data_IF_738770098869
#
_entry.id   IF_738770098869
#
_cell.length_a   1.000
_cell.length_b   1.000
_cell.length_c   1.000
_cell.angle_alpha   90.00
_cell.angle_beta   90.00
_cell.angle_gamma   90.00
#
_symmetry.space_group_name_H-M   'P 1'
#
loop_
_entity.id
_entity.type
_entity.pdbx_description
1 polymer ?
#
# COMPACT_ATOMS: atom_id res chain seq x y z
N UNK A 1 14.32 -9.11 5.28
CA UNK A 1 13.25 -8.35 5.88
C UNK A 1 13.51 -9.31 7.25
N UNK A 2 12.90 -9.13 8.63
CA UNK A 2 12.41 -9.94 9.40
C UNK A 2 10.78 -9.96 9.71
N UNK A 3 11.25 -11.51 9.20
CA UNK A 3 9.21 -11.85 9.88
C UNK A 3 8.96 -11.23 11.30
N UNK A 4 9.63 -10.77 11.99
CA UNK A 4 9.18 -10.52 13.26
C UNK A 4 8.23 -9.25 13.07
N UNK A 5 7.21 -9.04 13.55
CA UNK A 5 6.43 -8.39 14.44
C UNK A 5 6.37 -7.55 15.28
N UNK A 6 6.76 -6.30 15.31
CA UNK A 6 7.29 -5.83 16.71
C UNK A 6 6.23 -5.85 17.84
N UNK A 7 6.38 -5.61 19.22
CA UNK A 7 5.26 -5.84 19.67
C UNK A 7 4.40 -4.50 19.97
N UNK A 8 3.00 -4.88 19.51
CA UNK A 8 1.72 -4.02 20.09
C UNK A 8 1.50 -4.19 18.13
N UNK A 9 2.34 -4.43 17.00
CA UNK A 9 1.66 -4.81 16.17
C UNK A 9 1.19 -5.81 15.41
N UNK A 10 0.80 -5.77 14.26
CA UNK A 10 0.05 -7.44 13.73
C UNK A 10 0.08 -7.29 12.35
N UNK A 11 0.33 -7.94 11.79
CA UNK A 11 0.90 -8.12 10.31
C UNK A 11 -0.75 -8.76 9.76
N UNK A 12 -1.04 -7.96 8.38
CA UNK A 12 -2.44 -8.23 8.06
C UNK A 12 -2.02 -8.41 6.83
N UNK A 13 -2.93 -9.46 5.88
CA UNK A 13 -2.61 -9.59 4.74
C UNK A 13 -3.42 -8.79 4.17
N UNK A 14 -3.41 -8.14 3.16
CA UNK A 14 -4.56 -7.19 2.40
C UNK A 14 -4.81 -8.13 0.69
N UNK A 15 -5.77 -8.86 0.46
CA UNK A 15 -6.44 -9.12 -1.04
C UNK A 15 -7.12 -7.99 -1.60
N UNK A 16 -6.14 -7.11 -2.93
CA UNK A 16 -7.11 -5.92 -3.63
C UNK A 16 -6.98 -6.15 -4.82
N UNK A 17 -7.67 -5.20 -5.15
CA UNK A 17 -7.71 -4.89 -6.51
C UNK A 17 -8.04 -2.99 -7.06
N UNK A 18 -7.74 -3.17 -8.57
CA UNK A 18 -7.68 -1.65 -8.43
C UNK A 18 -7.44 -1.68 -10.18
N UNK A 19 -8.00 -0.54 -10.98
CA UNK A 19 -7.98 0.15 -12.16
C UNK A 19 -6.56 1.12 -12.09
N UNK A 20 -5.84 0.80 -12.41
CA UNK A 20 -5.07 1.39 -12.45
C UNK A 20 -4.80 2.83 -13.37
N UNK A 21 -5.84 2.97 -14.13
CA UNK A 21 -5.21 4.01 -15.48
C UNK A 21 -5.08 5.14 -14.95
N UNK A 22 -5.53 5.62 -13.54
CA UNK A 22 -4.69 7.14 -13.34
C UNK A 22 -4.03 7.19 -11.89
N UNK A 23 -3.05 5.64 -12.19
CA UNK A 23 -2.37 5.53 -11.33
C UNK A 23 -0.80 5.32 -11.93
N UNK A 24 0.27 6.45 -11.42
CA UNK A 24 1.80 6.11 -12.10
C UNK A 24 2.39 5.06 -11.21
N UNK A 25 1.82 3.78 -11.19
CA UNK A 25 1.93 2.28 -10.87
C UNK A 25 1.81 2.19 -9.36
N UNK A 26 2.41 1.14 -8.58
CA UNK A 26 2.54 0.81 -7.70
C UNK A 26 3.03 1.91 -6.45
N UNK A 27 4.58 1.61 -6.77
CA UNK A 27 5.52 2.27 -5.80
C UNK A 27 4.83 3.78 -5.21
N UNK A 28 5.35 4.14 -4.35
CA UNK A 28 4.82 5.60 -4.12
C UNK A 28 5.96 6.44 -4.29
N UNK A 29 5.60 7.42 -4.87
CA UNK A 29 6.89 8.18 -5.73
C UNK A 29 6.02 10.23 -5.44
N UNK A 30 7.20 10.62 -5.33
CA UNK A 30 7.39 12.52 -5.27
C UNK A 30 6.16 12.60 -6.19
N UNK A 31 5.25 13.49 -5.49
CA UNK A 31 4.40 14.12 -6.56
C UNK A 31 3.49 13.20 -7.20
N UNK A 32 3.00 12.27 -7.09
CA UNK A 32 2.65 11.30 -8.11
C UNK A 32 1.67 10.43 -7.31
N UNK A 33 0.16 10.31 -7.68
CA UNK A 33 -0.88 9.35 -7.28
C UNK A 33 0.07 7.90 -7.71
N UNK A 34 -0.11 6.95 -6.39
CA UNK A 34 0.30 5.87 -6.93
C UNK A 34 -0.29 4.98 -5.87
N UNK A 35 -0.62 3.92 -6.21
CA UNK A 35 -1.61 2.46 -5.46
C UNK A 35 -0.90 2.87 -3.88
N UNK A 36 0.10 2.47 -3.89
CA UNK A 36 0.75 2.27 -2.40
C UNK A 36 0.42 3.56 -1.85
N UNK A 37 0.71 4.74 -2.00
CA UNK A 37 0.62 5.91 -1.56
C UNK A 37 -1.03 5.91 -1.23
N UNK A 38 -1.71 6.04 -2.16
CA UNK A 38 -3.24 6.23 -1.38
C UNK A 38 -3.54 4.69 -0.42
N UNK A 39 -3.16 3.68 -0.71
CA UNK A 39 -3.39 2.58 0.23
C UNK A 39 -3.24 3.01 1.80
N UNK A 40 -1.58 3.43 1.77
CA UNK A 40 -1.18 3.75 3.00
C UNK A 40 -2.25 4.97 3.32
N UNK A 41 -2.07 6.21 2.81
CA UNK A 41 -2.87 7.24 3.36
C UNK A 41 -4.68 6.78 3.40
N UNK A 42 -5.10 5.94 3.02
CA UNK A 42 -6.16 5.12 3.27
C UNK A 42 -6.48 4.65 4.69
N UNK A 43 -5.25 4.03 4.72
CA UNK A 43 -4.83 2.63 6.36
C UNK A 43 -4.79 3.72 7.10
N UNK A 44 -4.16 4.80 6.92
CA UNK A 44 -3.65 6.27 7.89
C UNK A 44 -5.34 6.52 8.71
N UNK A 45 -5.90 6.89 7.83
CA UNK A 45 -7.33 7.74 8.25
C UNK A 45 -7.91 6.24 9.04
N UNK A 46 -8.10 5.04 8.05
CA UNK A 46 -9.44 4.33 9.00
C UNK A 46 -9.17 3.76 9.97
N UNK A 47 -7.15 3.62 10.34
CA UNK A 47 -6.65 3.16 11.70
C UNK A 47 -6.88 4.03 12.55
N UNK A 48 -6.79 5.65 12.26
CA UNK A 48 -6.82 6.97 12.89
C UNK A 48 -5.06 7.06 13.37
N UNK A 49 -4.65 6.89 12.60
CA UNK A 49 -2.64 6.80 13.13
C UNK A 49 -2.36 8.50 12.39
N UNK A 50 -1.72 8.90 13.39
CA UNK A 50 -1.05 10.30 13.12
C UNK A 50 -0.61 10.70 11.57
N UNK A 51 -0.15 11.42 11.07
CA UNK A 51 -0.36 12.11 9.71
C UNK A 51 1.08 11.32 9.35
N UNK A 52 2.21 11.25 10.41
CA UNK A 52 3.46 11.03 10.49
C UNK A 52 4.13 8.98 10.19
N UNK A 53 2.93 8.62 10.60
CA UNK A 53 2.59 6.91 11.21
C UNK A 53 1.50 6.31 10.34
N UNK A 54 1.65 6.57 8.86
CA UNK A 54 1.35 5.73 7.87
C UNK A 54 1.62 4.14 8.01
N UNK A 55 0.99 3.19 7.65
CA UNK A 55 1.36 1.54 7.92
C UNK A 55 2.05 1.36 6.28
N UNK A 56 4.24 1.58 6.51
CA UNK A 56 4.59 1.15 4.94
C UNK A 56 3.74 -0.46 4.57
N UNK A 57 3.64 -0.61 3.02
CA UNK A 57 2.77 -1.69 2.59
C UNK A 57 4.69 -2.51 1.60
N UNK A 58 4.53 -3.73 2.16
CA UNK A 58 4.96 -4.42 1.32
C UNK A 58 4.28 -5.41 0.30
N UNK A 59 4.69 -5.45 -0.91
CA UNK A 59 3.89 -5.70 -2.13
C UNK A 59 4.23 -7.02 -2.64
N UNK A 60 3.12 -7.96 -3.54
CA UNK A 60 3.86 -9.73 -3.85
C UNK A 60 4.51 -9.00 -5.20
N UNK A 61 4.48 -8.05 -5.97
CA UNK A 61 4.81 -7.63 -7.27
C UNK A 61 4.28 -6.22 -7.81
N UNK A 62 5.30 -5.33 -7.62
CA UNK A 62 5.22 -3.76 -8.28
C UNK A 62 4.42 -3.93 -9.61
N UNK A 63 3.57 -3.24 -10.29
CA UNK A 63 3.21 -3.24 -11.04
C UNK A 63 3.56 -1.43 -11.91
N UNK A 64 4.01 -1.33 -13.26
CA UNK A 64 4.19 -0.08 -13.08
C UNK A 64 2.39 0.80 -13.85
N UNK A 65 2.98 1.79 -14.69
CA UNK A 65 2.04 2.78 -14.55
C UNK A 65 1.00 2.69 -15.63
N UNK A 66 -0.67 2.97 -15.25
CA UNK A 66 -1.91 2.00 -15.59
C UNK A 66 -1.76 0.70 -16.04
N UNK A 67 -1.32 -0.15 -15.25
CA UNK A 67 -1.41 -1.71 -15.08
C UNK A 67 -2.43 -1.91 -14.05
N UNK A 68 -3.48 -2.27 -14.45
CA UNK A 68 -4.57 -2.98 -13.60
C UNK A 68 -4.10 -3.91 -12.67
N UNK A 69 -4.89 -4.65 -11.69
CA UNK A 69 -4.70 -5.42 -10.78
C UNK A 69 -6.16 -6.23 -10.20
N UNK A 70 -6.35 -7.49 -10.11
CA UNK A 70 -7.14 -8.03 -9.76
C UNK A 70 -7.23 -8.78 -9.02
N UNK A 71 -6.27 -9.35 -8.34
CA UNK A 71 -6.02 -9.96 -6.83
C UNK A 71 -4.14 -9.67 -6.51
N UNK A 72 -3.92 -8.02 -6.35
CA UNK A 72 -2.92 -7.99 -5.55
C UNK A 72 -2.53 -7.97 -4.39
N UNK A 73 -1.30 -8.72 -3.65
CA UNK A 73 -1.20 -8.77 -2.54
C UNK A 73 -0.44 -7.90 -1.87
N UNK A 74 -0.86 -7.51 -0.67
CA UNK A 74 0.08 -7.06 0.10
C UNK A 74 0.07 -7.14 1.70
N UNK A 75 0.56 -6.32 2.48
CA UNK A 75 0.96 -6.99 3.98
C UNK A 75 1.73 -5.63 4.66
#
# INVERSE_FOLDING_TARGET
MSDAVEAGRTRVRLDLSYDGKDFSGWARQRGRRTVQGELEDALRVVLRLPEDEAPELTVAGRTDAGVHARGQVAH
#
